data_IF_912054418016
#
_entry.id   IF_912054418016
#
_cell.length_a   1.000
_cell.length_b   1.000
_cell.length_c   1.000
_cell.angle_alpha   90.00
_cell.angle_beta   90.00
_cell.angle_gamma   90.00
#
_symmetry.space_group_name_H-M   'P 1'
#
loop_
_entity.id
_entity.type
_entity.pdbx_description
1 polymer ?
#
# COMPACT_ATOMS: atom_id res chain seq x y z
N UNK A 1 -52.83 12.47 33.52
CA UNK A 1 -51.88 13.09 33.36
C UNK A 1 -50.61 12.39 33.56
N UNK A 2 -51.05 10.97 33.69
CA UNK A 2 -49.10 10.22 33.72
C UNK A 2 -48.94 9.60 32.13
N UNK A 3 -50.26 9.74 31.38
CA UNK A 3 -49.65 9.07 30.11
C UNK A 3 -48.97 10.06 29.21
N UNK A 4 -49.16 11.47 29.36
CA UNK A 4 -48.48 12.23 28.17
C UNK A 4 -47.01 12.54 28.69
N UNK A 5 -46.63 12.14 29.95
CA UNK A 5 -44.98 11.94 30.41
C UNK A 5 -44.36 11.28 29.95
N UNK A 6 -45.07 10.09 29.69
CA UNK A 6 -44.50 8.67 29.29
C UNK A 6 -44.30 8.71 27.92
N UNK A 7 -45.13 9.52 26.89
CA UNK A 7 -45.06 9.75 25.34
C UNK A 7 -44.13 11.09 25.36
N UNK A 8 -44.12 11.80 26.38
CA UNK A 8 -42.71 12.46 25.83
C UNK A 8 -41.53 12.50 25.74
N UNK A 9 -41.67 11.36 27.17
CA UNK A 9 -39.99 10.71 27.68
C UNK A 9 -39.53 9.92 26.55
N UNK A 10 -40.83 8.71 26.06
CA UNK A 10 -40.55 7.89 24.76
C UNK A 10 -39.75 8.73 23.22
N UNK A 11 -40.36 9.64 23.01
CA UNK A 11 -40.04 10.51 21.70
C UNK A 11 -38.64 11.07 22.06
N UNK A 12 -38.03 11.78 23.69
CA UNK A 12 -36.91 12.20 24.00
C UNK A 12 -36.06 11.21 23.59
N UNK A 13 -36.05 9.68 24.01
CA UNK A 13 -35.44 9.16 23.73
C UNK A 13 -35.21 8.43 22.87
N UNK A 14 -35.99 8.44 22.02
CA UNK A 14 -36.05 8.08 20.39
C UNK A 14 -34.84 9.13 19.45
N UNK A 15 -35.30 10.21 19.83
CA UNK A 15 -34.40 11.68 19.31
C UNK A 15 -33.05 11.18 19.33
N UNK A 16 -32.76 10.97 20.76
CA UNK A 16 -31.29 11.11 21.69
C UNK A 16 -30.71 9.62 21.07
N UNK A 17 -31.29 8.59 20.56
CA UNK A 17 -30.39 7.44 20.43
C UNK A 17 -30.57 7.58 18.60
N UNK A 18 -31.31 8.47 17.93
CA UNK A 18 -30.79 8.83 16.34
C UNK A 18 -30.06 9.71 16.35
N UNK A 19 -29.38 10.71 17.36
CA UNK A 19 -28.67 11.71 17.37
C UNK A 19 -27.15 10.99 17.50
N UNK A 20 -27.23 9.43 17.94
CA UNK A 20 -26.06 8.95 18.43
C UNK A 20 -25.50 8.09 17.31
N UNK A 21 -26.18 8.27 16.42
CA UNK A 21 -26.05 7.18 15.07
C UNK A 21 -25.06 8.19 14.16
N UNK A 22 -25.08 9.37 14.33
CA UNK A 22 -24.27 10.23 13.53
C UNK A 22 -22.91 11.11 13.64
N UNK A 23 -22.41 10.44 14.88
CA UNK A 23 -21.48 10.70 15.46
C UNK A 23 -19.84 9.64 14.99
N UNK A 24 -20.22 8.59 13.99
CA UNK A 24 -19.39 7.51 13.69
C UNK A 24 -18.99 8.13 11.77
N UNK A 25 -18.11 8.61 11.98
CA UNK A 25 -17.51 9.11 10.66
C UNK A 25 -15.85 9.48 10.75
N UNK A 26 -15.12 8.76 11.49
CA UNK A 26 -13.58 8.95 11.85
C UNK A 26 -13.26 8.63 10.08
N UNK A 27 -12.85 9.72 9.57
CA UNK A 27 -11.86 9.70 8.53
C UNK A 27 -10.60 9.70 9.06
N UNK A 28 -9.99 8.38 8.78
CA UNK A 28 -8.51 8.36 8.90
C UNK A 28 -7.98 8.97 7.73
N UNK A 29 -7.41 9.84 7.95
CA UNK A 29 -6.70 10.39 7.39
C UNK A 29 -5.64 9.42 7.00
N UNK A 30 -5.28 8.65 5.60
CA UNK A 30 -3.97 8.12 5.28
C UNK A 30 -3.18 9.02 4.84
N UNK A 31 -2.60 9.05 6.12
CA UNK A 31 -1.28 9.49 6.16
C UNK A 31 0.33 9.76 4.19
N UNK A 32 -0.17 10.41 3.84
CA UNK A 32 0.45 10.34 2.60
C UNK A 32 2.03 10.63 2.73
N UNK A 33 2.84 9.49 1.93
CA UNK A 33 4.06 9.68 2.24
C UNK A 33 4.14 11.12 1.18
N UNK A 34 5.47 11.90 2.46
CA UNK A 34 5.81 13.16 2.27
C UNK A 34 6.98 13.27 0.96
N UNK A 35 7.68 11.88 0.92
CA UNK A 35 8.83 12.08 -0.24
C UNK A 35 8.41 11.63 -1.12
N UNK A 36 7.52 10.73 -1.27
CA UNK A 36 6.56 9.80 -2.97
C UNK A 36 5.55 10.66 -3.22
N UNK A 37 5.76 11.36 -4.33
CA UNK A 37 4.73 11.83 -5.11
C UNK A 37 3.66 10.25 -6.12
N UNK A 38 2.22 10.29 -5.68
CA UNK A 38 1.86 9.54 -6.32
C UNK A 38 1.56 9.85 -7.91
N UNK A 39 2.20 8.94 -9.02
CA UNK A 39 1.96 9.25 -10.50
C UNK A 39 0.67 8.23 -10.49
N UNK A 40 -0.25 9.14 -11.73
CA UNK A 40 -0.61 8.08 -11.72
C UNK A 40 -0.42 7.09 -13.46
N UNK A 41 -0.57 6.19 -13.64
CA UNK A 41 -0.68 5.05 -14.60
C UNK A 41 -0.74 3.63 -14.70
N UNK A 42 -0.82 3.12 -15.63
CA UNK A 42 -1.40 1.75 -15.88
C UNK A 42 -0.50 1.23 -16.90
N UNK A 43 -0.03 -0.19 -16.39
CA UNK A 43 1.19 -1.10 -17.94
C UNK A 43 0.61 -2.45 -17.34
N UNK A 44 0.68 -2.49 -18.70
CA UNK A 44 0.32 -3.71 -18.53
C UNK A 44 1.45 -5.09 -18.71
N UNK A 45 1.74 -6.33 -18.06
CA UNK A 45 3.23 -6.86 -17.40
C UNK A 45 2.64 -8.22 -18.50
N UNK A 46 3.12 -8.49 -19.65
CA UNK A 46 2.68 -9.69 -20.53
C UNK A 46 3.54 -10.82 -20.09
N UNK A 47 3.04 -11.90 -19.47
CA UNK A 47 3.93 -13.16 -18.64
C UNK A 47 4.10 -13.61 -19.58
N UNK A 48 4.03 -13.94 -20.78
CA UNK A 48 4.73 -14.61 -22.22
C UNK A 48 5.89 -13.93 -22.58
N UNK A 49 6.40 -13.08 -22.34
CA UNK A 49 7.33 -12.37 -22.98
C UNK A 49 8.60 -12.66 -21.80
N UNK A 50 9.95 -12.99 -22.14
CA UNK A 50 11.11 -13.27 -21.51
C UNK A 50 11.60 -12.38 -20.32
N UNK A 51 11.06 -11.55 -20.74
CA UNK A 51 11.80 -10.07 -19.72
C UNK A 51 10.99 -10.40 -17.98
N UNK A 52 10.01 -11.22 -18.27
CA UNK A 52 8.83 -11.57 -16.97
C UNK A 52 8.88 -12.74 -16.92
N UNK A 53 9.43 -13.99 -16.78
CA UNK A 53 9.74 -15.17 -16.97
C UNK A 53 9.85 -15.23 -14.86
N UNK A 54 10.68 -14.18 -14.53
CA UNK A 54 10.49 -14.58 -12.60
C UNK A 54 9.25 -14.50 -11.78
N UNK A 55 8.58 -13.36 -13.11
CA UNK A 55 6.77 -13.49 -12.55
C UNK A 55 6.19 -14.73 -12.79
N UNK A 56 6.59 -15.49 -13.50
CA UNK A 56 5.65 -16.93 -13.65
C UNK A 56 6.31 -18.04 -12.42
N UNK A 57 6.97 -17.70 -11.41
CA UNK A 57 7.37 -18.46 -10.26
C UNK A 57 7.33 -17.67 -9.07
N UNK A 58 6.50 -18.36 -8.32
CA UNK A 58 6.13 -17.94 -6.59
C UNK A 58 7.57 -17.76 -5.98
N UNK A 59 7.65 -16.44 -5.73
CA UNK A 59 8.48 -15.94 -4.90
C UNK A 59 9.45 -15.08 -5.79
N UNK A 60 9.14 -14.92 -7.18
CA UNK A 60 9.84 -14.26 -7.92
C UNK A 60 9.52 -12.17 -8.22
N UNK A 61 10.37 -12.18 -8.77
CA UNK A 61 10.62 -10.36 -8.61
C UNK A 61 10.95 -9.52 -10.03
N UNK A 62 10.56 -8.81 -10.39
CA UNK A 62 10.60 -8.23 -11.51
C UNK A 62 10.59 -6.27 -11.45
N UNK A 63 11.91 -5.98 -11.83
CA UNK A 63 11.92 -4.35 -11.87
C UNK A 63 11.28 -3.94 -13.02
N UNK A 64 10.59 -2.98 -13.04
CA UNK A 64 9.82 -2.10 -14.22
C UNK A 64 10.38 -0.63 -14.03
N UNK A 65 11.73 -0.32 -14.65
CA UNK A 65 12.21 1.03 -14.52
C UNK A 65 11.73 2.32 -14.77
N UNK A 66 10.85 1.93 -15.74
CA UNK A 66 10.30 2.85 -16.74
C UNK A 66 8.95 3.52 -15.73
N UNK A 67 8.65 3.39 -14.60
CA UNK A 67 7.31 3.76 -13.84
C UNK A 67 8.04 3.99 -12.34
N UNK A 68 7.25 5.25 -11.82
CA UNK A 68 7.10 5.42 -10.83
C UNK A 68 8.68 6.22 -10.51
N UNK A 69 9.69 6.75 -9.44
CA UNK A 69 10.37 7.42 -9.07
C UNK A 69 11.57 6.46 -9.26
N UNK A 70 11.80 5.09 -9.02
CA UNK A 70 12.88 4.53 -9.14
C UNK A 70 12.80 3.17 -9.47
N UNK A 71 11.19 3.14 -10.18
CA UNK A 71 10.75 1.67 -11.00
C UNK A 71 9.79 1.40 -10.55
N UNK A 72 9.28 0.25 -10.30
CA UNK A 72 8.45 -0.22 -9.79
C UNK A 72 8.54 -2.24 -9.51
N UNK A 73 8.73 -2.45 -8.64
CA UNK A 73 8.57 -4.07 -8.01
C UNK A 73 7.68 -4.37 -8.13
N UNK A 74 7.50 -5.33 -8.92
CA UNK A 74 6.13 -6.64 -8.84
C UNK A 74 6.91 -8.00 -8.29
N UNK A 75 6.21 -8.00 -7.40
CA UNK A 75 6.67 -9.65 -6.76
C UNK A 75 5.12 -10.48 -6.82
N UNK A 76 5.88 -12.06 -7.33
CA UNK A 76 4.55 -13.42 -7.43
C UNK A 76 4.42 -14.03 -6.14
N UNK A 77 3.17 -13.27 -5.33
CA UNK A 77 3.43 -14.77 -4.33
C UNK A 77 3.22 -15.67 -4.23
N UNK A 78 2.17 -16.44 -5.28
CA UNK A 78 1.62 -17.71 -5.14
C UNK A 78 1.41 -18.34 -7.05
N UNK A 79 1.70 -17.96 -8.06
CA UNK A 79 1.54 -17.98 -9.05
C UNK A 79 0.37 -16.87 -9.68
N UNK A 80 -1.21 -16.53 -8.89
CA UNK A 80 -2.13 -16.33 -9.07
C UNK A 80 -1.95 -14.48 -8.56
N UNK A 81 -1.25 -14.20 -7.53
CA UNK A 81 -1.27 -12.83 -6.62
C UNK A 81 -0.08 -12.24 -7.04
N UNK A 82 -0.18 -11.05 -7.24
CA UNK A 82 0.93 -10.23 -7.49
C UNK A 82 0.69 -8.81 -6.45
N UNK A 83 1.88 -8.09 -5.73
CA UNK A 83 2.29 -7.11 -4.99
C UNK A 83 2.93 -6.47 -6.22
N UNK A 84 2.83 -4.74 -6.17
CA UNK A 84 4.01 -4.22 -6.58
C UNK A 84 4.22 -2.64 -5.54
N UNK A 85 5.34 -2.57 -5.52
CA UNK A 85 5.46 -1.25 -5.01
C UNK A 85 6.45 -0.51 -5.70
N UNK A 86 6.39 0.53 -4.96
CA UNK A 86 7.18 1.87 -5.32
C UNK A 86 8.75 1.19 -5.44
N UNK A 87 9.77 1.38 -6.29
CA UNK A 87 11.33 1.12 -6.03
C UNK A 87 12.11 2.19 -5.27
N UNK A 88 11.87 3.21 -5.10
CA UNK A 88 11.87 4.05 -4.39
C UNK A 88 11.80 4.04 -2.74
N UNK A 89 13.29 4.29 -1.74
CA UNK A 89 13.29 4.32 -0.04
C UNK A 89 11.67 5.26 -0.06
N UNK A 90 10.83 4.95 0.90
CA UNK A 90 10.18 5.87 1.59
C UNK A 90 10.21 7.04 2.11
N UNK A 91 11.34 6.33 3.44
CA UNK A 91 11.62 7.25 4.66
C UNK A 91 12.43 8.45 4.12
N UNK A 92 12.77 8.64 2.73
CA UNK A 92 13.42 9.94 2.59
C UNK A 92 13.33 10.71 1.18
N UNK A 93 13.96 11.65 1.06
CA UNK A 93 13.54 12.28 -0.59
C UNK A 93 14.45 11.18 -1.37
N UNK A 94 13.55 11.18 -2.57
CA UNK A 94 14.79 10.09 -3.82
C UNK A 94 15.65 10.77 -4.09
N UNK A 95 17.09 9.66 -4.21
CA UNK A 95 18.44 10.24 -4.05
C UNK A 95 18.94 8.93 -5.09
N UNK A 96 20.40 9.03 -5.10
CA UNK A 96 20.97 8.07 -6.11
C UNK A 96 20.96 6.29 -5.28
N UNK A 97 21.18 6.53 -4.06
CA UNK A 97 21.09 5.55 -3.10
C UNK A 97 19.84 5.23 -3.06
N UNK A 98 18.46 5.83 -3.39
CA UNK A 98 17.12 5.37 -2.95
C UNK A 98 16.45 4.18 -3.62
N UNK A 99 16.99 3.55 -5.12
CA UNK A 99 16.46 2.46 -5.54
C UNK A 99 16.86 1.32 -4.52
N UNK A 100 15.40 0.80 -4.38
CA UNK A 100 15.49 -0.77 -3.96
C UNK A 100 16.01 -1.64 -4.12
N UNK A 101 16.75 -2.81 -3.27
CA UNK A 101 17.09 -4.29 -4.28
C UNK A 101 16.46 -5.13 -3.14
N UNK A 102 16.01 -5.99 -4.06
CA UNK A 102 15.30 -7.57 -4.30
C UNK A 102 15.82 -8.89 -3.87
N UNK A 103 16.33 -9.09 -2.68
CA UNK A 103 16.16 -10.54 -2.48
C UNK A 103 15.32 -11.27 -1.45
N UNK A 104 14.93 -11.93 -2.33
CA UNK A 104 14.03 -13.14 -1.83
C UNK A 104 12.66 -12.12 -1.73
N UNK A 105 12.07 -12.19 -0.48
CA UNK A 105 11.30 -11.36 0.03
C UNK A 105 11.56 -9.85 0.77
N UNK A 106 12.77 -9.72 0.44
CA UNK A 106 13.45 -8.68 1.28
C UNK A 106 13.48 -7.53 0.42
N UNK A 107 13.04 -6.25 0.32
CA UNK A 107 13.17 -5.29 0.04
C UNK A 107 14.34 -4.58 0.40
N UNK A 108 15.78 -4.26 0.23
CA UNK A 108 16.25 -3.15 0.80
C UNK A 108 16.35 -2.15 0.09
N UNK A 109 16.33 -1.00 1.06
CA UNK A 109 17.47 0.44 0.96
C UNK A 109 18.95 0.89 1.43
N UNK A 110 19.35 0.64 0.47
CA UNK A 110 20.49 1.09 0.74
C UNK A 110 21.64 2.35 1.55
N UNK A 111 20.34 3.64 1.13
CA UNK A 111 20.58 4.75 1.69
C UNK A 111 20.63 4.46 3.32
N UNK A 112 19.91 4.06 4.31
CA UNK A 112 19.63 3.68 5.48
C UNK A 112 19.84 2.11 5.95
N UNK A 113 19.69 1.38 5.23
CA UNK A 113 19.90 -0.07 5.65
C UNK A 113 18.37 -0.70 6.05
N UNK A 114 17.64 0.19 5.49
CA UNK A 114 16.15 -0.37 5.98
C UNK A 114 15.53 -1.58 5.41
N UNK A 115 14.96 -2.51 5.99
CA UNK A 115 14.63 -3.49 5.17
C UNK A 115 12.99 -3.74 5.30
N UNK A 116 12.44 -4.23 4.39
CA UNK A 116 11.15 -3.78 3.81
C UNK A 116 10.42 -5.26 3.69
N UNK A 117 9.56 -6.18 3.86
CA UNK A 117 8.66 -7.04 4.00
C UNK A 117 7.92 -7.13 2.30
N UNK A 118 8.57 -7.21 1.53
CA UNK A 118 7.39 -7.40 -0.34
C UNK A 118 6.42 -7.70 0.08
N UNK A 119 5.78 -8.72 1.33
CA UNK A 119 4.36 -9.36 1.36
C UNK A 119 3.38 -8.40 1.97
N UNK A 120 4.15 -7.47 3.15
CA UNK A 120 3.61 -6.58 3.30
C UNK A 120 3.56 -5.23 3.38
N UNK A 121 4.86 -4.87 3.10
CA UNK A 121 5.35 -3.34 2.42
C UNK A 121 6.02 -2.97 3.85
N UNK A 122 5.69 -3.67 5.35
CA UNK A 122 6.33 -2.86 6.40
C UNK A 122 7.95 -2.73 6.61
N UNK A 123 8.23 -1.87 7.40
CA UNK A 123 9.68 -1.60 7.46
C UNK A 123 9.84 -3.08 8.82
N UNK A 124 10.96 -3.78 8.56
CA UNK A 124 11.01 -4.55 9.39
C UNK A 124 12.23 -4.58 10.53
N UNK A 125 13.05 -3.25 10.09
CA UNK A 125 13.91 -3.02 11.24
C UNK A 125 14.17 -1.37 11.34
N UNK A 126 12.99 -0.79 12.06
CA UNK A 126 12.59 0.57 12.50
C UNK A 126 13.47 1.18 13.08
N UNK A 127 14.51 2.26 12.86
CA UNK A 127 15.34 3.08 14.15
C UNK A 127 14.26 3.23 15.45
N UNK A 128 15.07 3.02 16.98
CA UNK A 128 14.32 3.20 18.47
C UNK A 128 13.44 4.38 18.20
N UNK A 129 14.45 5.44 17.40
CA UNK A 129 13.78 6.53 18.04
C UNK A 129 12.82 7.42 16.66
N UNK A 130 12.65 6.74 15.78
CA UNK A 130 11.80 6.88 14.62
C UNK A 130 10.44 7.54 14.86
N UNK A 131 10.37 8.95 14.96
CA UNK A 131 8.69 9.19 15.58
C UNK A 131 7.55 9.39 14.36
N UNK A 132 8.18 8.59 13.24
CA UNK A 132 7.15 8.41 12.03
C UNK A 132 8.13 7.27 11.01
N UNK A 133 7.53 6.72 10.63
CA UNK A 133 8.07 5.63 9.34
C UNK A 133 7.35 4.98 8.22
N UNK A 134 7.27 5.47 6.99
CA UNK A 134 6.81 4.70 6.32
C UNK A 134 6.90 3.36 6.06
N UNK A 135 5.65 2.52 5.17
CA UNK A 135 5.59 1.34 4.55
C UNK A 135 5.79 1.49 2.96
N UNK A 136 6.67 0.18 2.48
CA UNK A 136 6.29 0.63 1.04
C UNK A 136 5.21 1.57 -0.19
N UNK A 137 5.09 2.25 -0.58
CA UNK A 137 4.30 2.93 -1.87
C UNK A 137 3.37 1.22 -2.72
N UNK A 138 2.34 1.15 -1.67
CA UNK A 138 1.60 0.40 -2.88
C UNK A 138 1.35 1.00 -4.09
N UNK A 139 1.36 -0.04 -5.09
CA UNK A 139 0.53 0.33 -6.54
C UNK A 139 -0.31 -0.78 -6.48
N UNK A 140 -1.74 -0.59 -7.40
CA UNK A 140 -2.57 -2.55 -7.68
C UNK A 140 -1.76 -3.21 -8.47
N UNK A 141 -1.63 -4.42 -9.03
CA UNK A 141 -1.79 -5.41 -9.25
C UNK A 141 -3.15 -6.16 -9.64
N UNK A 142 -3.55 -6.38 -10.99
CA UNK A 142 -4.77 -7.16 -11.10
C UNK A 142 -4.04 -7.89 -12.17
N UNK A 143 -4.68 -9.37 -11.93
CA UNK A 143 -4.26 -10.75 -13.23
C UNK A 143 -5.39 -10.09 -14.38
N UNK A 144 -5.24 -10.34 -15.38
CA UNK A 144 -6.06 -10.22 -16.38
C UNK A 144 -5.58 -11.01 -17.95
N UNK A 145 -6.16 -12.24 -17.60
CA UNK A 145 -5.03 -13.49 -18.26
C UNK A 145 -4.06 -13.72 -18.23
N UNK A 146 -3.04 -13.80 -19.22
CA UNK A 146 -1.80 -13.56 -19.32
C UNK A 146 -0.85 -13.08 -19.05
N UNK A 147 -1.58 -11.75 -18.40
CA UNK A 147 -0.91 -10.43 -18.43
C UNK A 147 -1.07 -9.47 -16.87
N UNK A 148 -0.13 -9.32 -15.79
CA UNK A 148 -0.31 -8.34 -14.93
C UNK A 148 -0.49 -6.86 -15.30
N UNK A 149 -1.83 -6.71 -14.58
CA UNK A 149 -2.19 -5.00 -15.44
C UNK A 149 -1.89 -4.08 -13.71
N UNK A 150 -0.49 -3.23 -13.69
CA UNK A 150 0.25 -2.53 -12.66
C UNK A 150 -0.27 -1.14 -12.95
N UNK A 151 -0.82 -0.77 -11.98
CA UNK A 151 -1.94 0.90 -12.00
C UNK A 151 -2.06 1.34 -10.26
N UNK A 152 -1.67 2.94 -10.64
CA UNK A 152 -1.81 3.93 -9.67
C UNK A 152 -3.24 4.22 -9.72
#
# INVERSE_FOLDING_TARGET
>A
MSDLTLFLKKKFLSALFTAFLFLSCSSTDLERNPYLAEYSFQFPINLNLPEYNDLKLAGGSVLISQLGHKGVIVYNINGNTFLAWEASCPNHAPSSCSQIQVSDFIAECSCEEYQYNLLTGQLLNPPADAETVYPLLFYRAEVRGNSVVVSN
#
